data_IF_748615735881
#
_entry.id   IF_748615735881
#
_cell.length_a   1.000
_cell.length_b   1.000
_cell.length_c   1.000
_cell.angle_alpha   90.00
_cell.angle_beta   90.00
_cell.angle_gamma   90.00
#
_symmetry.space_group_name_H-M   'P 1'
#
loop_
_entity.id
_entity.type
_entity.pdbx_description
1 polymer ?
#
# COMPACT_ATOMS: atom_id res chain seq x y z
N UNK A 1 -10.60 9.16 10.70
CA UNK A 1 -9.61 8.91 10.63
C UNK A 1 -8.49 9.49 11.98
N UNK A 2 -7.48 8.51 12.14
CA UNK A 2 -6.54 9.11 12.80
C UNK A 2 -5.23 9.30 12.30
N UNK A 3 -4.81 10.69 11.86
CA UNK A 3 -3.40 10.95 11.86
C UNK A 3 -2.42 10.34 12.08
N UNK A 4 -2.69 9.72 13.59
CA UNK A 4 -1.65 9.32 14.26
C UNK A 4 -1.09 7.75 13.70
N UNK A 5 -1.79 7.26 12.79
CA UNK A 5 -1.37 5.91 12.19
C UNK A 5 -0.77 6.18 10.49
N UNK A 6 -0.64 7.19 10.59
CA UNK A 6 0.35 7.37 9.37
C UNK A 6 1.51 7.75 9.56
N UNK A 7 2.37 7.15 8.67
CA UNK A 7 3.83 7.44 8.73
C UNK A 7 4.45 8.77 7.67
N UNK A 8 4.58 9.85 8.27
CA UNK A 8 5.37 11.14 7.14
C UNK A 8 6.67 10.35 6.75
N UNK A 9 6.44 10.48 5.23
CA UNK A 9 8.01 10.38 4.77
C UNK A 9 8.35 11.37 3.97
N UNK A 10 9.51 12.09 4.15
CA UNK A 10 10.56 12.64 3.21
C UNK A 10 10.64 12.71 1.90
N UNK A 11 9.81 13.73 0.69
CA UNK A 11 10.45 12.82 -0.49
C UNK A 11 11.77 13.85 -0.81
N UNK A 12 12.01 13.19 -2.05
CA UNK A 12 13.82 13.46 -2.34
C UNK A 12 13.55 14.80 -2.94
N UNK A 13 12.73 15.38 -3.32
CA UNK A 13 12.74 17.12 -3.62
C UNK A 13 12.35 17.65 -2.70
N UNK A 14 11.98 17.84 -1.31
CA UNK A 14 11.61 18.51 -0.34
C UNK A 14 9.97 18.27 0.00
N UNK A 15 9.39 17.92 -0.95
CA UNK A 15 7.66 17.06 -0.52
C UNK A 15 7.87 16.11 0.46
N UNK A 16 7.44 16.24 1.58
CA UNK A 16 6.65 14.79 2.61
C UNK A 16 5.24 14.35 1.96
N UNK A 17 4.86 13.19 2.33
CA UNK A 17 4.14 12.48 2.32
C UNK A 17 3.54 11.99 3.29
N UNK A 18 2.28 11.40 3.99
CA UNK A 18 2.18 10.52 4.88
C UNK A 18 1.40 9.44 4.40
N UNK A 19 1.99 8.62 4.27
CA UNK A 19 1.65 6.80 4.33
C UNK A 19 0.84 6.23 5.26
N UNK A 20 0.70 5.16 4.73
CA UNK A 20 0.31 3.60 5.97
C UNK A 20 1.34 2.98 6.28
N UNK A 21 1.36 2.66 7.72
CA UNK A 21 2.09 2.23 8.44
C UNK A 21 2.24 0.94 7.51
N UNK A 22 3.78 0.01 8.04
CA UNK A 22 4.37 -1.00 7.15
C UNK A 22 3.39 -1.86 7.40
N UNK A 23 2.71 -2.30 8.68
CA UNK A 23 1.43 -3.14 8.14
C UNK A 23 0.58 -3.17 8.38
N UNK A 24 -0.35 -1.86 7.95
CA UNK A 24 -1.46 -1.29 6.95
C UNK A 24 -0.62 -1.69 5.34
N UNK A 25 -0.13 -1.27 5.67
CA UNK A 25 0.36 -1.40 3.87
C UNK A 25 0.64 -3.24 3.32
N UNK A 26 1.26 -3.61 4.10
CA UNK A 26 1.32 -5.63 4.34
C UNK A 26 -0.31 -6.20 3.62
N UNK A 27 -1.06 -5.64 4.87
CA UNK A 27 -2.59 -6.11 4.84
C UNK A 27 -3.26 -5.36 3.70
N UNK A 28 -3.19 -4.55 3.03
CA UNK A 28 -3.95 -3.66 1.68
C UNK A 28 -3.10 -5.23 0.65
N UNK A 29 -1.73 -5.17 0.48
CA UNK A 29 -1.14 -5.93 -0.51
C UNK A 29 -1.80 -7.59 -0.30
N UNK A 30 -1.91 -7.96 0.66
CA UNK A 30 -2.33 -9.77 0.99
C UNK A 30 -3.63 -9.35 0.47
N UNK A 31 -4.20 -8.64 0.46
CA UNK A 31 -5.91 -8.40 0.40
C UNK A 31 -5.88 -8.23 -0.86
N UNK A 32 -5.42 -7.34 -1.70
CA UNK A 32 -5.38 -7.10 -3.05
C UNK A 32 -4.67 -8.01 -4.06
N UNK A 33 -3.74 -8.68 -3.49
CA UNK A 33 -3.38 -10.09 -3.99
C UNK A 33 -4.35 -11.34 -4.15
N UNK A 34 -5.02 -11.46 -2.84
CA UNK A 34 -5.71 -12.57 -3.04
C UNK A 34 -7.35 -12.52 -3.67
N UNK A 35 -7.77 -11.41 -3.07
CA UNK A 35 -9.07 -10.94 -4.39
C UNK A 35 -8.58 -10.69 -5.86
N UNK A 36 -7.64 -10.58 -6.36
CA UNK A 36 -6.93 -10.24 -7.79
C UNK A 36 -6.79 -11.88 -8.49
N UNK A 37 -6.40 -12.85 -7.57
CA UNK A 37 -5.63 -13.93 -7.87
C UNK A 37 -7.11 -14.63 -7.94
N UNK A 38 -8.18 -14.88 -7.19
CA UNK A 38 -9.40 -15.08 -6.75
C UNK A 38 -10.76 -15.12 -8.01
N UNK A 39 -10.33 -13.59 -8.35
CA UNK A 39 -11.33 -13.10 -9.20
C UNK A 39 -10.95 -13.34 -11.12
N UNK A 40 -9.66 -13.95 -11.19
CA UNK A 40 -9.32 -13.28 -12.57
C UNK A 40 -7.85 -14.61 -12.81
N UNK A 41 -7.59 -15.52 -14.06
CA UNK A 41 -6.70 -16.29 -14.56
C UNK A 41 -5.54 -15.59 -14.85
N UNK A 42 -4.77 -15.79 -14.92
CA UNK A 42 -3.02 -15.72 -15.33
C UNK A 42 -3.06 -14.13 -15.34
N UNK A 43 -3.10 -13.40 -14.05
CA UNK A 43 -2.87 -11.81 -13.57
C UNK A 43 -1.46 -11.75 -13.23
N UNK A 44 -0.61 -10.68 -13.43
CA UNK A 44 0.35 -9.94 -13.35
C UNK A 44 0.11 -8.81 -12.72
N UNK A 45 -0.14 -8.68 -11.13
CA UNK A 45 0.01 -7.76 -10.16
C UNK A 45 1.84 -6.78 -10.36
N UNK A 46 1.96 -5.37 -11.02
CA UNK A 46 3.13 -5.11 -11.18
C UNK A 46 3.50 -4.39 -10.10
N UNK A 47 2.67 -3.67 -9.27
CA UNK A 47 2.98 -3.02 -8.16
C UNK A 47 2.14 -2.34 -7.45
N UNK A 48 2.51 -2.58 -5.74
CA UNK A 48 1.62 -2.21 -4.87
C UNK A 48 2.05 -1.33 -4.14
N UNK A 49 1.97 0.19 -4.18
CA UNK A 49 2.88 0.84 -3.47
C UNK A 49 2.05 2.13 -2.90
#
# INVERSE_FOLDING_TARGET
>A
MNDEERKFKYGQFGYGKYVYSNESMEDIKQFFNDELNNLYENIEIKYII
#
